data_IF_826512276977
#
_entry.id   IF_826512276977
#
_cell.length_a   1.000
_cell.length_b   1.000
_cell.length_c   1.000
_cell.angle_alpha   90.00
_cell.angle_beta   90.00
_cell.angle_gamma   90.00
#
_symmetry.space_group_name_H-M   'P 1'
#
loop_
_entity.id
_entity.type
_entity.pdbx_description
1 polymer ?
#
# COMPACT_ATOMS: atom_id res chain seq x y z
N UNK A 1 39.49 18.08 -1.58
CA UNK A 1 38.84 16.87 -2.32
C UNK A 1 38.51 15.28 -1.52
N UNK A 2 37.37 15.04 -0.88
CA UNK A 2 37.57 13.79 -0.40
C UNK A 2 35.85 13.33 -1.25
N UNK A 3 36.69 12.49 -1.90
CA UNK A 3 35.42 11.84 -2.56
C UNK A 3 34.89 10.02 -1.32
N UNK A 4 33.88 10.38 -0.68
CA UNK A 4 33.45 9.78 -0.07
C UNK A 4 32.13 8.32 -0.67
N UNK A 5 33.04 7.31 -0.77
CA UNK A 5 32.74 6.42 -1.72
C UNK A 5 31.22 5.68 -1.04
N UNK A 6 29.92 5.70 -1.44
CA UNK A 6 29.18 4.89 -0.92
C UNK A 6 28.85 4.35 -1.92
N UNK A 7 29.49 3.05 -1.18
CA UNK A 7 29.17 1.24 -1.45
C UNK A 7 28.06 1.06 -1.08
N UNK A 8 27.17 0.79 -2.20
CA UNK A 8 25.82 0.28 -1.49
C UNK A 8 26.10 -1.17 -0.89
N UNK A 9 25.44 -1.26 -0.32
CA UNK A 9 24.87 -2.95 0.59
C UNK A 9 25.49 -4.06 -0.91
N UNK A 10 26.58 -4.99 -0.86
CA UNK A 10 26.87 -5.88 -1.43
C UNK A 10 25.93 -6.86 -2.12
N UNK A 11 26.22 -7.12 -3.20
CA UNK A 11 24.79 -8.85 -4.03
C UNK A 11 24.75 -9.51 -2.70
N UNK A 12 25.63 -10.24 -1.93
CA UNK A 12 26.01 -11.16 -1.21
C UNK A 12 24.86 -10.64 0.16
N UNK A 13 24.93 -9.32 0.58
CA UNK A 13 24.03 -9.02 1.88
C UNK A 13 22.38 -8.97 1.37
N UNK A 14 21.97 -9.00 0.08
CA UNK A 14 21.01 -9.04 -0.35
C UNK A 14 20.34 -10.36 -0.90
N UNK A 15 21.42 -11.50 -1.19
CA UNK A 15 21.25 -12.59 -1.34
C UNK A 15 20.99 -13.48 0.10
N UNK A 16 21.64 -13.07 0.81
CA UNK A 16 21.43 -13.53 1.94
C UNK A 16 20.17 -13.41 3.15
N UNK A 17 19.99 -11.79 2.95
CA UNK A 17 18.49 -11.30 3.92
C UNK A 17 17.19 -11.82 2.87
N UNK A 18 16.85 -12.07 1.18
CA UNK A 18 15.92 -13.25 0.87
C UNK A 18 16.44 -15.01 1.22
N UNK A 19 17.60 -15.38 1.45
CA UNK A 19 17.45 -16.85 2.05
C UNK A 19 17.39 -16.96 3.23
N UNK A 20 17.11 -15.76 4.07
CA UNK A 20 16.85 -15.74 5.98
C UNK A 20 15.21 -15.42 5.91
N UNK A 21 14.67 -14.59 4.71
CA UNK A 21 13.05 -14.57 4.15
C UNK A 21 12.68 -16.26 4.22
N UNK A 22 13.39 -17.10 3.54
CA UNK A 22 12.80 -18.51 2.52
C UNK A 22 12.63 -19.57 3.93
N UNK A 23 13.46 -19.33 5.35
CA UNK A 23 13.90 -20.01 6.22
C UNK A 23 12.85 -20.27 7.38
N UNK A 24 11.81 -19.28 7.83
CA UNK A 24 10.53 -19.15 8.10
C UNK A 24 9.56 -19.77 7.50
N UNK A 25 8.82 -20.89 7.08
CA UNK A 25 7.48 -21.38 6.91
C UNK A 25 6.43 -21.22 7.91
N UNK A 26 6.17 -19.52 8.13
CA UNK A 26 4.64 -19.34 8.42
C UNK A 26 3.76 -20.63 7.78
N UNK A 27 3.33 -21.49 7.91
CA UNK A 27 3.06 -22.37 6.70
C UNK A 27 1.17 -21.56 5.96
N UNK A 28 1.31 -22.19 4.94
CA UNK A 28 -0.09 -21.88 4.46
C UNK A 28 -1.24 -22.47 5.43
N UNK A 29 -1.49 -21.29 5.74
CA UNK A 29 -2.51 -21.50 6.60
C UNK A 29 -3.78 -22.05 6.17
N UNK A 30 -5.02 -22.44 6.48
CA UNK A 30 -6.13 -22.80 5.81
C UNK A 30 -6.94 -21.24 5.96
N UNK A 31 -6.59 -20.31 6.80
CA UNK A 31 -7.01 -18.78 6.76
C UNK A 31 -6.97 -17.97 5.68
N UNK A 32 -5.55 -18.39 4.50
CA UNK A 32 -5.43 -17.22 3.74
C UNK A 32 -6.14 -17.87 2.26
N UNK A 33 -6.19 -19.08 1.95
CA UNK A 33 -7.48 -19.31 1.25
C UNK A 33 -8.80 -18.83 0.83
N UNK A 34 -8.74 -18.71 2.84
CA UNK A 34 -10.38 -18.92 3.25
C UNK A 34 -10.66 -17.16 2.88
N UNK A 35 -9.39 -16.57 3.34
CA UNK A 35 -9.48 -15.15 3.48
C UNK A 35 -9.66 -14.56 2.06
N UNK A 36 -8.37 -15.35 1.06
CA UNK A 36 -8.55 -14.78 -0.32
C UNK A 36 -9.54 -14.83 -0.87
N UNK A 37 -10.75 -16.20 -0.54
CA UNK A 37 -12.07 -15.92 -1.34
C UNK A 37 -12.88 -14.43 -0.45
N UNK A 38 -12.55 -14.16 0.86
CA UNK A 38 -13.59 -13.16 1.08
C UNK A 38 -13.00 -11.85 0.73
N UNK A 39 -11.91 -11.80 0.46
CA UNK A 39 -11.26 -10.32 -0.58
C UNK A 39 -11.83 -10.34 -1.70
N UNK A 40 -11.77 -11.66 -2.85
CA UNK A 40 -12.55 -11.34 -3.83
C UNK A 40 -13.84 -11.10 -3.85
N UNK A 41 -14.78 -11.71 -3.06
CA UNK A 41 -15.68 -10.92 -2.80
C UNK A 41 -16.47 -9.53 -2.41
N UNK A 42 -15.23 -9.27 -1.36
CA UNK A 42 -15.48 -7.39 -1.46
C UNK A 42 -15.01 -7.05 -2.10
N UNK A 43 -14.15 -7.45 -3.02
CA UNK A 43 -13.66 -6.61 -4.15
C UNK A 43 -14.54 -6.51 -5.32
N UNK A 44 -15.48 -7.46 -5.55
CA UNK A 44 -16.08 -7.36 -6.65
C UNK A 44 -17.50 -6.83 -6.08
N UNK A 45 -18.06 -7.10 -5.17
CA UNK A 45 -19.06 -6.04 -4.41
C UNK A 45 -18.52 -4.45 -4.70
N UNK A 46 -17.57 -4.48 -4.27
CA UNK A 46 -16.74 -3.06 -3.88
C UNK A 46 -16.98 -2.69 -5.29
N UNK A 47 -16.67 -3.22 -6.37
CA UNK A 47 -15.93 -2.74 -8.27
C UNK A 47 -17.58 -2.30 -8.37
N UNK A 48 -18.24 -3.43 -8.21
CA UNK A 48 -19.93 -3.09 -8.59
C UNK A 48 -20.29 -2.06 -8.35
N UNK A 49 -20.44 -1.44 -6.66
CA UNK A 49 -20.99 -0.44 -6.20
C UNK A 49 -19.94 0.99 -6.81
N UNK A 50 -19.17 1.04 -6.58
CA UNK A 50 -18.08 2.03 -7.29
C UNK A 50 -17.84 1.94 -8.25
N UNK A 51 -17.67 1.07 -9.54
CA UNK A 51 -18.26 1.22 -10.56
C UNK A 51 -18.32 2.82 -11.66
N UNK A 52 -19.84 3.43 -11.16
CA UNK A 52 -20.16 4.56 -11.70
C UNK A 52 -19.12 5.75 -11.16
N UNK A 53 -18.86 5.69 -9.78
CA UNK A 53 -18.12 6.97 -9.38
C UNK A 53 -16.46 6.65 -10.34
N UNK A 54 -15.87 5.55 -10.15
CA UNK A 54 -14.60 5.25 -10.54
C UNK A 54 -14.31 5.74 -12.37
N UNK A 55 -15.84 5.50 -12.85
CA UNK A 55 -15.92 6.09 -14.53
C UNK A 55 -16.18 7.39 -14.25
N UNK A 56 -16.36 8.10 -13.53
CA UNK A 56 -16.39 9.88 -13.31
C UNK A 56 -15.49 10.18 -12.74
N UNK A 57 -14.75 9.75 -11.96
CA UNK A 57 -13.27 9.69 -11.50
C UNK A 57 -12.47 9.71 -12.57
N UNK A 58 -12.37 8.65 -13.32
CA UNK A 58 -11.47 8.30 -14.34
C UNK A 58 -11.62 9.51 -15.56
N UNK A 59 -12.84 10.10 -16.06
CA UNK A 59 -13.35 10.93 -16.85
C UNK A 59 -12.59 12.26 -16.43
N UNK A 60 -12.77 12.84 -15.32
CA UNK A 60 -12.28 13.68 -15.11
C UNK A 60 -11.06 13.94 -14.66
N UNK A 61 -10.12 13.11 -14.25
CA UNK A 61 -8.52 13.43 -14.48
C UNK A 61 -8.37 12.83 -16.03
N UNK A 62 -8.81 12.32 -16.67
CA UNK A 62 -8.02 12.10 -18.06
C UNK A 62 -8.76 13.70 -18.95
N UNK A 63 -9.85 14.37 -18.47
CA UNK A 63 -9.99 15.69 -18.71
C UNK A 63 -9.49 16.85 -18.44
N UNK A 64 -8.93 16.58 -17.12
CA UNK A 64 -8.21 17.63 -16.47
C UNK A 64 -6.24 17.54 -16.88
N UNK A 65 -5.93 16.68 -16.91
CA UNK A 65 -4.31 16.34 -17.07
C UNK A 65 -4.26 15.65 -18.79
N UNK A 66 -4.56 15.57 -19.14
CA UNK A 66 -5.02 15.00 -20.73
C UNK A 66 -3.98 14.42 -21.43
N UNK A 67 -3.83 13.28 -20.35
CA UNK A 67 -2.97 12.17 -19.86
C UNK A 67 -3.90 11.02 -19.32
N UNK A 68 -2.94 10.10 -19.59
CA UNK A 68 -3.78 8.59 -18.58
C UNK A 68 -3.61 8.84 -17.44
N UNK A 69 -4.86 8.98 -17.05
CA UNK A 69 -5.14 9.12 -15.52
C UNK A 69 -4.92 7.61 -14.77
N UNK A 70 -4.42 6.84 -14.76
CA UNK A 70 -3.48 6.20 -13.80
C UNK A 70 -2.13 6.04 -13.48
N UNK A 71 -1.61 6.06 -12.76
CA UNK A 71 -0.38 6.11 -12.24
C UNK A 71 0.16 4.47 -11.53
N UNK A 72 0.92 4.15 -11.87
CA UNK A 72 1.48 2.55 -11.41
C UNK A 72 2.61 3.32 -10.10
N UNK A 73 2.67 2.19 -9.36
CA UNK A 73 3.85 2.75 -8.55
C UNK A 73 4.64 1.40 -8.43
N UNK A 74 5.97 1.52 -8.04
CA UNK A 74 6.16 -0.26 -7.75
C UNK A 74 6.03 0.00 -6.11
N UNK A 75 5.66 -1.42 -5.80
CA UNK A 75 5.65 -1.31 -4.47
C UNK A 75 6.29 -2.69 -3.50
N UNK A 76 6.37 -2.78 -2.64
CA UNK A 76 6.46 -4.41 -2.11
C UNK A 76 5.68 -5.22 -1.25
N UNK A 77 5.26 -6.08 -1.94
CA UNK A 77 4.40 -6.74 -1.65
C UNK A 77 4.58 -8.21 -0.95
N UNK A 78 3.76 -9.62 -0.51
CA UNK A 78 4.19 -10.24 0.35
C UNK A 78 5.65 -10.83 -0.33
N UNK A 79 6.43 -11.08 1.04
CA UNK A 79 7.96 -11.75 0.81
C UNK A 79 8.55 -11.03 -0.39
N UNK A 80 8.32 -9.56 -0.13
CA UNK A 80 9.26 -9.02 -0.41
C UNK A 80 8.87 -8.62 -1.90
N UNK A 81 7.87 -9.16 -2.54
CA UNK A 81 7.89 -9.67 -4.10
C UNK A 81 7.49 -8.07 -4.65
N UNK A 82 7.62 -7.68 -5.98
CA UNK A 82 7.48 -6.57 -6.07
C UNK A 82 6.10 -6.74 -7.19
N UNK A 83 5.28 -5.49 -6.85
CA UNK A 83 4.56 -5.06 -7.25
C UNK A 83 3.77 -3.77 -7.98
N UNK A 84 2.88 -3.46 -8.49
CA UNK A 84 2.67 -2.61 -9.59
C UNK A 84 0.88 -1.76 -8.82
N UNK A 85 1.03 -0.99 -8.12
CA UNK A 85 -0.03 -0.43 -7.06
C UNK A 85 -0.35 0.46 -8.40
N UNK A 86 -1.71 0.47 -8.13
CA UNK A 86 -1.89 1.82 -9.18
C UNK A 86 -3.49 2.57 -8.51
N UNK A 87 -2.91 3.51 -9.03
CA UNK A 87 -4.04 5.14 -8.31
C UNK A 87 -4.24 5.60 -9.19
N UNK A 88 -4.86 6.63 -9.04
CA UNK A 88 -5.92 7.95 -9.91
C UNK A 88 -3.89 8.93 -9.93
N UNK A 89 -3.91 9.70 -10.73
CA UNK A 89 -2.92 10.45 -11.13
C UNK A 89 -3.14 12.12 -10.10
N UNK A 90 -2.71 12.88 -9.07
CA UNK A 90 -3.26 13.41 -8.09
C UNK A 90 -2.51 14.76 -8.70
N UNK A 91 -1.09 14.59 -9.37
CA UNK A 91 -0.16 15.56 -9.73
C UNK A 91 0.97 16.07 -8.72
N UNK A 92 0.78 14.98 -7.55
CA UNK A 92 2.26 14.69 -6.58
C UNK A 92 3.07 13.74 -7.09
N UNK A 93 2.49 13.24 -8.17
CA UNK A 93 3.19 12.05 -8.48
C UNK A 93 4.15 12.01 -9.74
N UNK A 94 4.11 13.90 -9.99
CA UNK A 94 5.28 13.95 -11.25
C UNK A 94 6.61 13.69 -11.04
N UNK A 95 7.08 13.01 -11.95
CA UNK A 95 8.51 12.83 -12.39
C UNK A 95 9.61 14.11 -11.54
N UNK A 96 10.03 14.13 -11.43
CA UNK A 96 11.24 15.25 -11.28
C UNK A 96 11.50 16.40 -12.45
N UNK A 97 11.60 15.73 -13.91
CA UNK A 97 11.36 16.72 -14.98
C UNK A 97 10.10 17.05 -15.02
N UNK A 98 9.00 16.52 -14.96
CA UNK A 98 7.42 17.18 -14.73
C UNK A 98 7.36 17.82 -13.93
N UNK A 99 7.74 17.62 -12.38
CA UNK A 99 7.95 19.12 -11.49
C UNK A 99 8.64 20.34 -11.70
N UNK A 100 9.74 20.07 -12.58
CA UNK A 100 10.96 21.47 -13.42
C UNK A 100 9.87 21.95 -14.37
N UNK A 101 9.37 21.18 -15.12
CA UNK A 101 8.47 21.43 -16.17
C UNK A 101 7.22 22.28 -16.00
N UNK A 102 6.81 22.52 -14.77
CA UNK A 102 6.04 23.45 -13.94
C UNK A 102 4.69 22.73 -14.15
N UNK A 103 4.34 21.37 -13.81
CA UNK A 103 3.09 20.81 -14.06
C UNK A 103 2.68 21.17 -13.14
N UNK A 104 1.30 21.77 -13.47
CA UNK A 104 0.28 22.49 -13.10
C UNK A 104 -0.47 21.60 -11.66
N UNK A 105 -0.71 21.60 -10.62
CA UNK A 105 -1.37 20.97 -9.91
C UNK A 105 -2.79 21.15 -9.78
N UNK A 106 -3.62 19.69 -10.75
CA UNK A 106 -4.59 19.74 -10.99
C UNK A 106 -6.03 20.24 -9.23
N UNK A 107 -6.82 20.61 -9.85
CA UNK A 107 -8.24 20.89 -9.01
C UNK A 107 -8.90 19.36 -9.10
N UNK A 108 -8.44 18.41 -9.80
CA UNK A 108 -9.08 17.34 -9.60
C UNK A 108 -8.70 16.40 -9.03
N UNK A 109 -6.81 16.08 -9.58
CA UNK A 109 -6.24 15.74 -8.69
C UNK A 109 -6.09 15.74 -6.99
N UNK A 110 -5.96 17.22 -6.65
CA UNK A 110 -6.02 17.86 -5.36
C UNK A 110 -7.68 17.07 -4.50
N UNK A 111 -9.02 17.12 -5.43
CA UNK A 111 -10.27 16.68 -4.73
C UNK A 111 -9.88 15.48 -4.71
N UNK A 112 -9.31 14.45 -5.64
CA UNK A 112 -9.25 13.12 -5.60
C UNK A 112 -8.51 12.72 -4.62
N UNK A 113 -7.34 13.27 -4.02
CA UNK A 113 -6.38 13.14 -3.17
C UNK A 113 -7.22 13.36 -1.53
N UNK A 114 -7.53 14.50 -1.58
CA UNK A 114 -8.26 14.60 -0.61
C UNK A 114 -9.39 13.88 0.03
N UNK A 115 -10.06 13.67 -0.79
CA UNK A 115 -11.37 12.31 -0.81
C UNK A 115 -10.93 11.00 -0.73
N UNK A 116 -9.16 10.97 -0.85
CA UNK A 116 -9.26 9.27 -0.94
C UNK A 116 -9.39 8.17 -1.82
N UNK A 117 -10.48 9.55 -2.72
CA UNK A 117 -11.08 9.13 -3.91
C UNK A 117 -9.75 8.15 -5.17
N UNK A 118 -8.51 8.75 -5.28
CA UNK A 118 -7.39 7.91 -5.68
C UNK A 118 -6.79 7.20 -5.49
N UNK A 119 -7.23 6.61 -4.54
CA UNK A 119 -6.81 4.90 -4.08
C UNK A 119 -8.14 3.80 -4.72
N UNK A 120 -9.51 4.35 -5.06
CA UNK A 120 -9.74 3.57 -6.00
C UNK A 120 -9.79 2.72 -6.81
N UNK A 121 -8.51 2.36 -7.46
CA UNK A 121 -7.89 1.46 -8.24
C UNK A 121 -7.16 0.74 -7.66
N UNK A 122 -7.01 0.77 -6.10
CA UNK A 122 -6.46 -0.48 -5.69
C UNK A 122 -7.60 -1.39 -5.43
N UNK A 123 -8.47 -1.24 -5.82
CA UNK A 123 -9.31 -2.78 -5.87
C UNK A 123 -8.86 -3.88 -6.93
N UNK A 124 -8.43 -3.12 -8.10
CA UNK A 124 -7.83 -3.93 -9.25
C UNK A 124 -6.98 -4.85 -8.57
N UNK A 125 -5.85 -4.25 -8.44
CA UNK A 125 -4.50 -5.25 -7.18
C UNK A 125 -5.19 -5.75 -6.14
N UNK A 126 -6.50 -5.61 -5.57
CA UNK A 126 -7.22 -6.76 -4.46
C UNK A 126 -7.97 -8.03 -5.60
N UNK A 127 -8.62 -7.85 -6.44
CA UNK A 127 -8.73 -8.73 -7.21
C UNK A 127 -7.45 -9.73 -7.93
N UNK A 128 -6.12 -8.94 -7.92
CA UNK A 128 -5.21 -9.87 -8.77
C UNK A 128 -4.66 -10.56 -8.01
N UNK A 129 -4.67 -10.24 -6.25
CA UNK A 129 -4.22 -10.72 -5.28
C UNK A 129 -2.97 -10.02 -5.06
N UNK A 130 -2.91 -9.05 -5.51
CA UNK A 130 -1.48 -8.48 -5.20
C UNK A 130 -1.19 -7.96 -3.42
N UNK A 131 -2.90 -7.28 -2.86
CA UNK A 131 -3.26 -6.67 -2.50
C UNK A 131 -4.47 -7.88 -1.14
N UNK A 132 -4.65 -7.60 -0.16
CA UNK A 132 -5.68 -7.75 0.97
C UNK A 132 -7.02 -7.05 1.54
N UNK A 133 -7.56 -7.48 1.93
CA UNK A 133 -8.78 -6.30 2.56
C UNK A 133 -8.00 -5.76 3.95
N UNK A 134 -7.24 -6.48 4.25
CA UNK A 134 -6.49 -5.95 5.59
C UNK A 134 -5.18 -6.46 5.78
N UNK A 135 -4.22 -5.35 6.02
CA UNK A 135 -2.57 -5.71 5.96
C UNK A 135 -1.95 -4.36 5.98
N UNK A 136 -0.89 -4.57 6.15
CA UNK A 136 0.28 -2.97 6.56
C UNK A 136 0.22 -2.61 5.07
N UNK A 137 -0.11 -1.35 5.29
CA UNK A 137 -0.10 -0.09 4.15
C UNK A 137 1.52 -0.69 3.18
N UNK A 138 0.47 -1.05 1.28
CA UNK A 138 1.80 -0.60 0.61
C UNK A 138 3.01 0.34 0.67
N UNK A 139 4.30 -0.38 0.90
CA UNK A 139 5.62 0.78 0.21
C UNK A 139 5.85 1.13 -0.30
N UNK A 140 6.42 1.98 -1.20
CA UNK A 140 7.18 2.04 -2.45
C UNK A 140 8.92 1.06 -2.38
N UNK A 141 8.81 0.48 -2.99
CA UNK A 141 10.22 -0.45 -3.23
C UNK A 141 11.39 1.08 -2.32
N UNK A 142 11.57 1.87 -2.79
CA UNK A 142 13.03 3.03 -1.97
C UNK A 142 12.39 3.07 -0.52
N UNK A 143 11.22 3.40 -0.10
CA UNK A 143 11.23 2.96 1.25
C UNK A 143 11.11 1.84 1.88
N UNK A 144 10.89 0.64 1.21
CA UNK A 144 10.89 -0.68 1.82
C UNK A 144 12.19 -0.99 1.70
N UNK A 145 13.48 -0.56 1.25
CA UNK A 145 14.92 -0.79 0.91
C UNK A 145 15.05 -0.09 1.63
N UNK A 146 14.91 0.92 2.39
CA UNK A 146 15.46 2.24 3.48
C UNK A 146 14.75 1.67 4.78
N UNK A 147 13.96 1.31 5.08
CA UNK A 147 12.89 1.04 6.68
C UNK A 147 13.61 -0.90 6.95
N UNK A 148 13.53 -1.66 5.63
CA UNK A 148 14.81 -3.10 5.85
C UNK A 148 16.00 -2.85 6.26
N UNK A 149 16.57 -2.01 5.79
CA UNK A 149 18.09 -1.77 6.38
C UNK A 149 17.97 -1.48 7.77
N UNK A 150 17.07 -0.40 8.05
CA UNK A 150 17.25 0.56 9.40
C UNK A 150 16.24 -0.31 10.71
N UNK A 151 15.16 -0.85 10.26
CA UNK A 151 14.68 -1.50 11.26
C UNK A 151 14.83 -2.64 12.06
N UNK A 152 15.18 -3.10 13.04
CA UNK A 152 14.84 -4.07 13.59
C UNK A 152 14.00 -5.31 13.31
N UNK A 153 13.88 -6.76 11.96
CA UNK A 153 12.45 -7.54 12.22
C UNK A 153 11.32 -7.27 11.49
N UNK A 154 11.62 -6.25 10.51
CA UNK A 154 10.79 -5.85 9.45
C UNK A 154 10.68 -6.46 8.79
N UNK A 155 11.11 -7.49 8.37
CA UNK A 155 11.23 -9.02 7.33
C UNK A 155 9.88 -9.47 7.83
N UNK A 156 9.13 -9.41 9.29
CA UNK A 156 8.04 -9.86 9.68
C UNK A 156 6.44 -9.28 9.04
N UNK A 157 6.96 -8.13 8.87
CA UNK A 157 5.67 -7.07 8.21
C UNK A 157 5.20 -7.81 7.10
N UNK A 158 6.38 -8.44 6.03
CA UNK A 158 6.20 -8.81 4.83
C UNK A 158 5.68 -10.05 4.68
N UNK A 159 5.58 -10.97 5.90
CA UNK A 159 5.33 -12.32 5.38
C UNK A 159 3.73 -12.47 5.52
N UNK A 160 2.98 -11.24 5.24
CA UNK A 160 1.72 -10.78 4.79
C UNK A 160 1.33 -9.90 3.57
N UNK A 161 0.65 -10.08 3.13
CA UNK A 161 -0.36 -9.24 1.90
C UNK A 161 -0.45 -8.24 2.47
N UNK A 162 0.43 -6.73 1.29
CA UNK A 162 -0.16 -5.58 2.21
C UNK A 162 -1.36 -5.24 2.12
N UNK A 163 -2.41 -4.38 2.55
CA UNK A 163 -3.63 -4.37 2.64
C UNK A 163 -4.20 -2.77 1.78
N UNK A 164 -5.87 -2.55 1.84
CA UNK A 164 -5.89 -1.82 1.78
C UNK A 164 -6.43 -0.95 3.20
N UNK A 165 -6.87 -1.66 4.20
CA UNK A 165 -6.82 -1.31 5.51
C UNK A 165 -6.18 -1.76 6.83
N UNK A 166 -5.18 -0.67 7.11
CA UNK A 166 -4.09 -1.63 8.13
C UNK A 166 -4.14 -1.73 9.63
N UNK A 167 -4.02 -2.13 10.38
CA UNK A 167 -3.99 -2.09 11.94
C UNK A 167 -3.43 -0.43 12.35
N UNK A 168 -2.36 -0.43 11.85
CA UNK A 168 -1.41 0.90 12.32
C UNK A 168 -1.88 2.11 12.26
N UNK A 169 -2.84 2.16 10.89
CA UNK A 169 -3.66 3.00 10.61
C UNK A 169 -4.92 3.74 11.42
N UNK A 170 -5.51 2.23 12.08
CA UNK A 170 -6.65 2.69 13.00
C UNK A 170 -5.85 2.93 14.49
N UNK A 171 -4.38 2.98 14.81
CA UNK A 171 -4.36 3.94 16.18
C UNK A 171 -3.61 5.09 15.98
N UNK A 172 -3.00 5.64 15.18
CA UNK A 172 -3.00 7.06 14.60
C UNK A 172 -3.29 7.64 13.18
N UNK A 173 -4.34 8.09 13.28
CA UNK A 173 -4.69 8.94 12.05
C UNK A 173 -3.69 10.19 11.71
N UNK A 174 -3.48 10.20 10.55
CA UNK A 174 -2.82 11.13 10.02
C UNK A 174 -1.47 11.00 9.74
N UNK A 175 -0.74 12.40 9.13
CA UNK A 175 0.41 12.60 8.92
C UNK A 175 1.92 12.37 9.67
N UNK A 176 1.05 12.36 10.81
CA UNK A 176 1.92 12.78 12.48
C UNK A 176 2.83 11.46 13.13
N UNK A 177 2.18 9.77 12.26
CA UNK A 177 2.78 8.99 12.62
C UNK A 177 3.90 8.83 12.98
N UNK A 178 5.48 8.51 13.70
CA UNK A 178 6.70 7.42 13.66
C UNK A 178 6.26 6.72 13.11
N UNK A 179 6.79 6.59 11.63
CA UNK A 179 7.39 5.30 11.04
C UNK A 179 7.44 3.80 11.21
N UNK A 180 8.60 4.26 12.36
CA UNK A 180 9.05 3.10 12.96
C UNK A 180 7.75 2.34 14.26
N UNK A 181 6.93 3.12 14.82
CA UNK A 181 5.66 2.85 15.51
C UNK A 181 5.06 1.88 14.69
N UNK A 182 4.67 2.96 13.05
CA UNK A 182 3.55 2.10 12.01
C UNK A 182 4.50 1.01 11.91
N UNK A 183 5.26 0.65 11.43
CA UNK A 183 6.25 -0.74 11.36
C UNK A 183 5.80 -1.73 12.42
N UNK A 184 5.97 -1.07 13.14
CA UNK A 184 6.12 -1.87 14.85
C UNK A 184 4.64 -2.22 15.06
N UNK A 185 3.05 -1.69 14.87
CA UNK A 185 2.20 -2.22 14.53
C UNK A 185 1.99 -3.32 13.52
N UNK A 186 2.50 -2.98 12.34
CA UNK A 186 2.24 -3.64 11.21
C UNK A 186 2.93 -4.89 11.21
N UNK A 187 3.94 -5.03 12.09
CA UNK A 187 4.39 -6.37 12.72
C UNK A 187 3.88 -7.37 13.44
N UNK A 188 3.16 -6.52 14.31
CA UNK A 188 2.18 -7.07 15.57
C UNK A 188 1.49 -7.63 14.84
N UNK A 189 0.64 -6.88 13.83
CA UNK A 189 -0.51 -7.37 12.99
C UNK A 189 -0.09 -8.50 12.12
N UNK A 190 1.28 -8.37 11.76
CA UNK A 190 1.57 -10.00 11.27
C UNK A 190 1.63 -11.37 11.77
N UNK A 191 1.85 -10.72 13.22
CA UNK A 191 2.48 -11.73 13.79
C UNK A 191 1.03 -12.51 14.64
N UNK A 192 0.10 -11.65 14.68
CA UNK A 192 -1.23 -11.61 15.53
C UNK A 192 -2.64 -12.14 14.61
N UNK A 193 -2.28 -12.10 13.04
CA UNK A 193 -3.35 -11.97 12.54
C UNK A 193 -4.46 -13.24 12.45
N UNK A 194 -5.83 -12.74 12.36
CA UNK A 194 -6.49 -13.87 12.35
C UNK A 194 -8.07 -13.06 12.18
N UNK A 195 -8.77 -13.69 11.03
CA UNK A 195 -10.01 -13.42 11.02
C UNK A 195 -10.49 -12.67 11.86
N UNK A 196 -10.93 -12.94 13.03
CA UNK A 196 -11.47 -12.10 14.16
C UNK A 196 -11.13 -10.32 14.21
N UNK A 197 -9.58 -10.24 13.52
CA UNK A 197 -8.88 -9.48 14.01
C UNK A 197 -9.32 -8.59 12.55
N UNK A 198 -9.03 -9.28 11.37
CA UNK A 198 -9.30 -8.58 10.28
C UNK A 198 -11.10 -7.70 10.46
N UNK A 199 -11.39 -8.74 10.32
CA UNK A 199 -13.45 -7.98 10.73
C UNK A 199 -13.16 -7.01 11.63
N UNK A 200 -12.23 -6.99 13.48
CA UNK A 200 -12.59 -5.51 13.46
C UNK A 200 -11.94 -4.03 13.46
N UNK A 201 -10.85 -4.66 12.15
CA UNK A 201 -10.00 -3.55 11.72
C UNK A 201 -11.08 -3.27 10.52
N UNK A 202 -11.46 -3.95 9.78
CA UNK A 202 -12.48 -3.43 8.65
C UNK A 202 -13.75 -2.61 9.58
N UNK A 203 -14.54 -2.91 10.13
CA UNK A 203 -15.16 -2.65 11.74
C UNK A 203 -15.04 -1.12 12.14
N UNK A 204 -14.27 -1.09 12.27
CA UNK A 204 -13.40 0.67 12.65
C UNK A 204 -13.07 1.41 12.19
N UNK A 205 -12.65 0.73 10.67
CA UNK A 205 -12.08 1.63 9.59
C UNK A 205 -13.22 1.75 9.25
N UNK A 206 -14.49 1.44 9.20
CA UNK A 206 -15.66 1.53 8.64
C UNK A 206 -16.79 2.95 9.42
N UNK A 207 -16.05 2.82 11.08
CA UNK A 207 -16.95 3.25 11.81
C UNK A 207 -16.23 4.86 11.58
N UNK A 208 -14.98 5.02 11.36
CA UNK A 208 -14.53 6.24 11.34
C UNK A 208 -14.14 7.03 9.95
N UNK A 209 -14.25 6.40 9.10
CA UNK A 209 -14.95 6.88 7.47
C UNK A 209 -16.65 7.41 7.33
N UNK A 210 -17.39 6.67 8.25
CA UNK A 210 -18.62 7.33 8.56
C UNK A 210 -18.61 8.39 9.75
N UNK A 211 -17.82 8.58 10.30
CA UNK A 211 -17.78 9.87 11.43
C UNK A 211 -16.74 10.88 10.99
N UNK A 212 -16.64 10.73 9.78
CA UNK A 212 -15.81 12.01 9.79
C UNK A 212 -14.26 12.16 9.91
N UNK A 213 -13.74 11.35 11.04
CA UNK A 213 -12.49 11.62 11.84
C UNK A 213 -11.57 10.63 10.75
N UNK A 214 -11.23 11.17 9.95
CA UNK A 214 -9.87 11.16 9.35
C UNK A 214 -8.12 11.83 9.64
#
# INVERSE_FOLDING_TARGET
>A
MHKSNLSGPSEGSRNSIAAAVQRQPYGPVRHDAFKRGIDILAALIAIIFVSPLLLICTLCAWADFGAWPFVRQVCAGQYGRPFCLLTFRTGDDATPAERLAGTRKSSVGRLLAISNLDRLPELLNLLRGDLSLVGPRPLSSDSHQYYAARIPGYIHREQVKPGLFGWAQLHEPGYSMDVRREIQLDIWYAQNRSLRLDFRILRLSLQRALSGQE
#
